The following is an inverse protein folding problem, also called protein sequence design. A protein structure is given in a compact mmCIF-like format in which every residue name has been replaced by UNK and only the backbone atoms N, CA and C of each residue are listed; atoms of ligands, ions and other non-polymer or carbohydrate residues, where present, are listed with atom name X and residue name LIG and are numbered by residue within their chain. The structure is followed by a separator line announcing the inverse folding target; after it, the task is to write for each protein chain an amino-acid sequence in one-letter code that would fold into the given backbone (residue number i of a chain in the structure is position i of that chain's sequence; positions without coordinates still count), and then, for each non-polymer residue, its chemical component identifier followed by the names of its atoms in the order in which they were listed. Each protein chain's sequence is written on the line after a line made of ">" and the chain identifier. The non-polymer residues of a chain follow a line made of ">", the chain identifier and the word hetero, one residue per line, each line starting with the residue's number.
data_IF_158721237281
#
_entry.id   IF_158721237281
#
_cell.length_a   1.000
_cell.length_b   1.000
_cell.length_c   1.000
_cell.angle_alpha   90.00
_cell.angle_beta   90.00
_cell.angle_gamma   90.00
#
_symmetry.space_group_name_H-M   'P 1'
#
loop_
_entity.id
_entity.type
_entity.pdbx_description
1 polymer ?
#
# COMPACT_ATOMS: atom_id res chain seq x y z
N UNK A 1 -49.30 48.58 17.57
CA UNK A 1 -47.93 48.75 17.35
C UNK A 1 -47.00 49.44 18.19
N UNK A 2 -46.66 48.93 19.44
CA UNK A 2 -45.90 50.00 19.78
C UNK A 2 -44.50 49.37 20.89
N UNK A 3 -44.06 48.09 20.57
CA UNK A 3 -43.33 46.71 21.28
C UNK A 3 -42.20 46.27 20.60
N UNK A 4 -42.49 46.38 19.37
CA UNK A 4 -41.58 46.21 18.75
C UNK A 4 -39.91 46.98 18.37
N UNK A 5 -40.21 48.27 18.57
CA UNK A 5 -39.10 49.19 18.64
C UNK A 5 -38.43 48.31 19.97
N UNK A 6 -39.00 48.10 21.03
CA UNK A 6 -38.11 47.70 22.47
C UNK A 6 -37.25 46.64 22.39
N UNK A 7 -38.08 45.38 21.37
CA UNK A 7 -37.23 44.03 20.82
C UNK A 7 -36.13 43.91 20.06
N UNK A 8 -36.24 45.32 19.33
CA UNK A 8 -34.66 45.07 18.25
C UNK A 8 -33.88 45.85 19.93
N UNK A 9 -34.02 46.81 20.04
CA UNK A 9 -32.96 47.27 20.79
C UNK A 9 -32.62 46.55 22.43
N UNK A 10 -33.52 45.61 22.96
CA UNK A 10 -32.92 44.23 24.02
C UNK A 10 -31.87 43.20 23.12
N UNK A 11 -32.56 42.90 22.33
CA UNK A 11 -31.51 41.93 21.28
C UNK A 11 -30.56 42.51 20.79
N UNK A 12 -29.66 44.02 20.19
CA UNK A 12 -28.48 44.23 20.11
C UNK A 12 -27.87 44.80 21.70
N UNK A 13 -28.36 45.03 23.00
CA UNK A 13 -27.85 45.06 23.85
C UNK A 13 -27.30 43.76 24.70
N UNK A 14 -28.11 42.30 24.21
CA UNK A 14 -27.70 40.74 24.81
C UNK A 14 -26.32 40.60 23.59
N UNK A 15 -26.62 41.05 22.51
CA UNK A 15 -25.55 40.71 21.84
C UNK A 15 -24.45 41.50 21.62
N UNK A 16 -23.80 42.76 22.58
CA UNK A 16 -23.09 43.65 22.41
C UNK A 16 -22.50 43.20 23.87
N UNK A 17 -23.73 42.90 24.96
CA UNK A 17 -22.98 42.23 26.09
C UNK A 17 -22.31 40.63 26.50
N UNK A 18 -23.34 39.71 25.42
CA UNK A 18 -22.32 38.54 25.27
C UNK A 18 -21.18 38.58 24.16
N UNK A 19 -20.81 39.21 23.51
CA UNK A 19 -18.90 39.84 22.77
C UNK A 19 -18.15 40.35 23.40
N UNK A 20 -18.67 40.47 24.81
CA UNK A 20 -17.98 41.63 25.86
C UNK A 20 -17.31 41.13 27.00
N UNK A 21 -17.28 39.79 26.99
CA UNK A 21 -17.26 38.91 28.83
C UNK A 21 -16.11 38.11 27.71
N UNK A 22 -14.42 38.99 27.32
CA UNK A 22 -13.44 38.60 27.99
C UNK A 22 -13.54 37.62 29.32
N UNK A 23 -13.59 36.26 29.51
CA UNK A 23 -13.36 35.65 30.07
C UNK A 23 -11.69 35.58 31.22
N UNK A 24 -11.84 35.97 32.19
CA UNK A 24 -10.16 35.91 32.88
C UNK A 24 -9.72 34.52 32.55
N UNK A 25 -8.19 34.47 32.50
CA UNK A 25 -7.88 33.25 32.08
C UNK A 25 -7.17 33.21 33.55
N UNK A 26 -7.94 32.50 34.10
CA UNK A 26 -7.47 31.65 35.31
C UNK A 26 -6.59 30.77 35.17
N UNK A 27 -5.22 31.14 35.86
CA UNK A 27 -4.02 30.05 35.53
C UNK A 27 -4.63 28.51 36.27
N UNK A 28 -5.39 28.16 35.64
CA UNK A 28 -5.45 26.61 35.77
C UNK A 28 -4.49 25.75 35.45
N UNK A 29 -3.36 26.02 36.21
CA UNK A 29 -2.32 24.31 35.84
C UNK A 29 -3.03 23.46 35.03
N UNK A 30 -3.37 23.80 34.31
CA UNK A 30 -3.80 22.38 32.92
C UNK A 30 -2.75 22.45 31.80
N UNK A 31 -2.16 21.33 32.61
CA UNK A 31 -0.90 20.91 31.79
C UNK A 31 -2.03 20.36 30.54
N UNK A 32 -1.49 21.32 29.45
CA UNK A 32 -1.83 21.21 27.98
C UNK A 32 -0.88 19.86 27.39
N UNK A 33 -1.29 18.95 28.13
CA UNK A 33 -0.57 17.64 27.30
C UNK A 33 -1.10 17.96 26.36
N UNK A 34 -0.77 18.30 25.07
CA UNK A 34 -0.93 18.41 23.48
C UNK A 34 -0.51 16.85 23.64
N UNK A 35 -1.30 15.91 23.19
CA UNK A 35 -1.54 14.58 23.13
C UNK A 35 -1.35 14.30 21.49
N UNK A 36 0.00 14.48 21.09
CA UNK A 36 0.87 14.37 20.26
C UNK A 36 -0.11 12.93 19.35
N UNK A 37 -0.62 13.13 18.69
CA UNK A 37 -0.95 11.50 18.53
C UNK A 37 0.24 11.00 18.01
N UNK A 38 0.46 9.64 18.26
CA UNK A 38 2.05 9.20 17.83
C UNK A 38 2.00 9.21 16.51
N UNK A 39 3.31 9.39 15.57
CA UNK A 39 3.49 9.46 14.73
C UNK A 39 3.29 8.11 14.06
N UNK A 40 3.21 7.81 13.10
CA UNK A 40 2.16 6.68 12.56
C UNK A 40 3.60 5.61 12.16
N UNK A 41 3.84 4.55 12.54
CA UNK A 41 5.48 3.98 12.46
C UNK A 41 5.67 3.56 11.21
N UNK A 42 7.20 3.70 11.43
CA UNK A 42 8.14 3.61 10.22
C UNK A 42 8.06 2.84 9.80
N UNK A 43 8.15 2.56 8.30
CA UNK A 43 8.93 1.94 7.10
C UNK A 43 9.67 1.13 7.17
N UNK A 44 9.79 -0.40 7.59
CA UNK A 44 10.37 -1.45 8.07
C UNK A 44 11.39 -2.23 6.78
N UNK A 45 12.13 -2.45 6.79
CA UNK A 45 12.88 -3.11 5.44
C UNK A 45 12.11 -4.58 5.41
N UNK A 46 11.50 -5.05 4.62
CA UNK A 46 11.19 -6.22 4.01
C UNK A 46 11.81 -6.99 3.12
N UNK A 47 11.50 -8.60 3.41
CA UNK A 47 12.77 -9.59 2.40
C UNK A 47 11.85 -9.81 1.26
N UNK A 48 10.40 -9.17 0.96
CA UNK A 48 9.57 -9.14 -0.52
C UNK A 48 9.27 -11.12 -0.08
N UNK A 49 9.50 -12.11 0.76
CA UNK A 49 8.73 -13.44 0.19
C UNK A 49 7.48 -13.84 1.25
N UNK A 50 8.23 -13.38 2.60
CA UNK A 50 6.32 -13.67 3.38
C UNK A 50 6.39 -12.42 4.17
N UNK A 51 4.83 -12.60 4.29
CA UNK A 51 3.86 -13.31 3.90
C UNK A 51 3.03 -13.33 2.52
N UNK A 52 3.62 -12.20 1.40
CA UNK A 52 3.18 -12.43 0.51
C UNK A 52 4.92 -11.95 -0.07
N UNK A 53 4.35 -12.41 -1.53
CA UNK A 53 5.83 -12.16 -2.50
C UNK A 53 5.39 -11.03 -2.87
N UNK A 54 6.59 -10.00 -3.01
CA UNK A 54 6.53 -8.61 -3.16
C UNK A 54 6.51 -8.27 -5.25
N UNK A 55 7.03 -9.62 -5.79
CA UNK A 55 6.59 -9.65 -7.29
C UNK A 55 5.18 -9.61 -7.28
N UNK A 56 4.41 -10.72 -6.47
CA UNK A 56 2.89 -10.67 -7.00
C UNK A 56 2.07 -9.58 -6.71
N UNK A 57 3.08 -8.83 -5.69
CA UNK A 57 2.10 -7.50 -5.05
C UNK A 57 2.55 -6.63 -6.42
N UNK A 58 4.20 -6.24 -6.74
CA UNK A 58 3.88 -5.85 -8.21
C UNK A 58 3.45 -5.60 -8.92
N UNK A 59 3.52 -7.10 -10.15
CA UNK A 59 2.65 -7.69 -11.17
C UNK A 59 0.68 -7.70 -10.96
N UNK A 60 0.34 -7.55 -9.60
CA UNK A 60 -1.02 -7.07 -9.67
C UNK A 60 -1.05 -5.55 -9.63
N UNK A 61 -0.05 -5.31 -9.18
CA UNK A 61 0.12 -3.33 -9.21
C UNK A 61 0.29 -2.84 -10.88
N UNK A 62 0.86 -3.72 -11.43
CA UNK A 62 0.72 -3.36 -12.86
C UNK A 62 -0.19 -3.49 -13.50
N UNK A 63 -1.44 -4.91 -13.16
CA UNK A 63 -1.85 -4.85 -14.23
C UNK A 63 -3.41 -3.57 -13.59
N UNK A 64 -3.28 -3.37 -12.48
CA UNK A 64 -4.31 -2.62 -11.55
C UNK A 64 -4.16 -0.90 -12.37
N UNK A 65 -2.57 -0.33 -12.70
CA UNK A 65 -2.37 0.72 -13.26
C UNK A 65 -2.89 0.65 -14.72
N UNK A 66 -2.26 -1.11 -15.72
CA UNK A 66 -2.77 -0.97 -16.64
C UNK A 66 -3.91 -0.63 -17.25
N UNK A 67 -5.03 -1.22 -16.71
CA UNK A 67 -6.60 -1.44 -16.05
C UNK A 67 -7.01 0.29 -16.72
N UNK A 68 -5.99 1.23 -15.40
CA UNK A 68 -7.15 2.73 -15.38
C UNK A 68 -6.13 3.78 -16.83
N UNK A 69 -5.30 3.26 -17.14
CA UNK A 69 -3.93 4.05 -17.94
C UNK A 69 -4.69 3.76 -19.15
N UNK A 70 -5.27 2.52 -19.53
CA UNK A 70 -5.59 2.41 -20.73
C UNK A 70 -4.18 1.74 -21.74
N UNK A 71 -2.93 1.41 -21.01
CA UNK A 71 -1.76 1.49 -21.70
C UNK A 71 -0.99 -0.17 -21.02
N UNK A 72 -0.58 -0.66 -22.25
CA UNK A 72 0.20 -2.02 -21.78
C UNK A 72 1.66 -1.92 -21.42
N UNK A 73 1.86 -1.61 -20.20
CA UNK A 73 3.00 -1.61 -18.81
C UNK A 73 2.95 -2.78 -18.57
N UNK A 74 4.27 -3.49 -18.67
CA UNK A 74 4.77 -4.62 -18.02
C UNK A 74 5.96 -4.57 -16.86
N UNK A 75 5.69 -5.29 -15.76
CA UNK A 75 6.72 -5.27 -15.02
C UNK A 75 8.07 -5.49 -15.14
N UNK A 76 8.97 -4.69 -14.68
CA UNK A 76 10.20 -4.92 -15.17
C UNK A 76 10.99 -5.28 -13.73
N UNK A 77 11.47 -4.65 -12.75
CA UNK A 77 11.84 -5.31 -11.25
C UNK A 77 11.31 -4.55 -10.20
N UNK A 78 11.92 -4.68 -9.23
CA UNK A 78 11.78 -4.60 -7.97
C UNK A 78 12.68 -3.67 -7.71
N UNK A 79 12.19 -2.25 -7.11
CA UNK A 79 13.26 -1.35 -6.32
C UNK A 79 13.03 -1.67 -5.06
N UNK A 80 12.38 -1.45 -4.21
CA UNK A 80 12.63 -2.11 -2.99
C UNK A 80 11.79 -2.24 -2.00
N UNK A 81 11.63 -2.87 -0.91
CA UNK A 81 10.19 -4.22 -0.43
C UNK A 81 10.06 -3.05 1.59
N UNK A 82 9.19 -2.83 1.53
CA UNK A 82 8.75 -2.44 3.01
C UNK A 82 7.60 -2.77 3.87
N UNK A 83 7.86 -2.52 4.62
CA UNK A 83 6.36 -3.09 5.45
C UNK A 83 6.23 -1.82 6.30
N UNK A 84 5.21 -2.22 7.34
CA UNK A 84 4.71 -1.28 8.54
C UNK A 84 3.34 -2.12 9.07
N UNK A 85 3.41 -2.18 10.30
CA UNK A 85 1.98 -2.28 11.05
C UNK A 85 1.26 -0.78 11.75
N UNK A 86 0.06 -0.77 11.14
CA UNK A 86 -0.71 0.54 11.87
C UNK A 86 -2.39 -0.25 12.21
N UNK A 87 -2.09 0.21 13.37
CA UNK A 87 -3.57 -0.56 14.21
C UNK A 87 -4.21 -1.90 14.03
N UNK A 88 -2.68 -2.92 14.01
CA UNK A 88 -2.69 -4.40 13.57
C UNK A 88 -3.12 -4.57 12.44
N UNK A 89 -3.44 -3.84 11.10
CA UNK A 89 -3.27 -3.60 10.09
C UNK A 89 -1.59 -3.99 8.96
N UNK A 90 -2.02 -5.25 8.45
CA UNK A 90 0.02 -5.09 7.95
C UNK A 90 -0.47 -4.11 6.85
N UNK A 91 0.86 -3.82 6.28
CA UNK A 91 0.43 -2.97 4.81
C UNK A 91 1.95 -3.44 4.70
N UNK A 92 2.00 -3.48 3.42
CA UNK A 92 3.53 -4.36 2.36
C UNK A 92 3.46 -3.06 0.86
N UNK A 93 4.52 -1.90 1.28
CA UNK A 93 4.72 -0.83 0.27
C UNK A 93 6.10 -1.99 -0.53
N UNK A 94 5.78 -1.88 -2.11
CA UNK A 94 6.73 -1.99 -3.09
C UNK A 94 7.01 -1.24 -4.43
N UNK A 95 7.88 -0.76 -4.30
CA UNK A 95 8.18 0.24 -5.44
C UNK A 95 9.29 -0.65 -6.77
N UNK A 96 8.62 -0.69 -7.61
CA UNK A 96 9.10 -1.11 -8.79
C UNK A 96 9.21 -0.49 -10.55
N UNK A 97 9.77 -1.17 -10.92
CA UNK A 97 9.61 -0.38 -12.65
C UNK A 97 8.68 -1.32 -13.44
N UNK A 98 8.04 -0.24 -14.51
CA UNK A 98 7.33 -1.06 -15.20
C UNK A 98 7.74 -0.26 -16.36
N UNK A 99 7.61 -1.42 -17.88
CA UNK A 99 8.01 -0.64 -19.14
C UNK A 99 6.83 -0.49 -19.90
N UNK A 100 6.57 0.26 -21.11
CA UNK A 100 5.67 0.28 -21.80
C UNK A 100 6.04 -0.60 -22.99
N UNK A 101 4.90 -1.40 -23.23
CA UNK A 101 5.16 -1.75 -24.41
C UNK A 101 3.89 -1.89 -25.77
N UNK A 102 4.69 -1.92 -26.99
CA UNK A 102 3.40 -1.90 -27.56
C UNK A 102 3.83 -3.19 -28.71
N UNK A 103 2.15 -3.81 -29.04
CA UNK A 103 1.97 -5.00 -29.70
C UNK A 103 2.44 -4.93 -31.52
N UNK A 104 3.60 -5.10 -31.91
CA UNK A 104 3.12 -5.50 -33.23
C UNK A 104 2.90 -6.38 -34.33
N UNK A 105 2.06 -6.20 -34.48
CA UNK A 105 1.43 -7.63 -35.56
C UNK A 105 2.79 -7.33 -37.06
N UNK A 106 2.99 -8.57 -37.12
CA UNK A 106 3.69 -8.74 -38.39
C UNK A 106 3.11 -9.53 -39.19
N UNK A 107 2.71 -9.68 -40.53
CA UNK A 107 2.17 -11.14 -40.96
C UNK A 107 1.19 -10.94 -41.87
N UNK A 108 0.08 -11.77 -42.99
CA UNK A 108 -0.55 -11.46 -43.27
C UNK A 108 -1.84 -11.71 -42.28
N UNK A 109 -3.11 -11.29 -42.88
CA UNK A 109 -4.36 -11.79 -41.88
C UNK A 109 -4.64 -12.69 -41.79
N UNK A 110 -3.84 -14.29 -42.36
CA UNK A 110 -4.02 -15.41 -41.87
C UNK A 110 -3.28 -16.15 -40.84
N UNK A 111 -2.06 -15.42 -40.82
CA UNK A 111 -0.97 -15.77 -39.59
C UNK A 111 -0.40 -14.41 -39.17
N UNK A 112 -1.13 -14.09 -38.10
CA UNK A 112 -0.34 -12.93 -37.24
C UNK A 112 1.55 -13.42 -36.35
N UNK A 113 1.94 -12.77 -36.90
CA UNK A 113 2.86 -13.26 -35.44
C UNK A 113 3.12 -12.18 -35.02
N UNK A 114 2.72 -12.25 -33.44
CA UNK A 114 2.90 -11.26 -32.86
C UNK A 114 4.23 -10.81 -32.15
N UNK A 115 4.26 -9.87 -32.42
CA UNK A 115 5.99 -8.88 -31.75
C UNK A 115 5.75 -8.34 -30.73
N UNK A 116 6.24 -8.11 -29.73
CA UNK A 116 5.90 -7.15 -28.60
C UNK A 116 7.84 -6.09 -28.58
N UNK A 117 7.33 -4.94 -28.60
CA UNK A 117 8.09 -4.14 -28.73
C UNK A 117 8.06 -3.04 -27.46
N UNK A 118 9.39 -3.14 -26.63
CA UNK A 118 9.08 -2.18 -25.35
C UNK A 118 9.91 -1.71 -25.37
N UNK A 119 9.63 -0.30 -24.94
CA UNK A 119 10.46 0.93 -24.47
C UNK A 119 11.60 0.16 -23.81
N UNK A 120 12.48 1.48 -24.07
CA UNK A 120 13.77 1.49 -22.84
C UNK A 120 13.50 2.54 -21.40
N UNK A 121 12.19 3.18 -21.78
CA UNK A 121 11.92 3.87 -20.84
C UNK A 121 11.33 3.23 -19.89
N UNK A 122 11.59 3.35 -18.66
CA UNK A 122 10.85 2.55 -17.02
C UNK A 122 10.50 3.53 -16.27
N UNK A 123 9.24 3.30 -15.90
CA UNK A 123 7.99 4.27 -14.80
C UNK A 123 8.59 3.97 -13.39
N UNK A 124 8.60 4.56 -12.64
CA UNK A 124 8.82 4.18 -11.35
C UNK A 124 7.03 3.85 -10.43
N UNK A 125 6.79 2.86 -10.31
CA UNK A 125 5.61 2.91 -9.43
C UNK A 125 5.48 2.13 -8.18
N UNK A 126 4.48 2.41 -7.20
CA UNK A 126 4.98 2.37 -5.43
C UNK A 126 2.97 1.56 -5.64
N UNK A 127 3.25 0.11 -5.76
CA UNK A 127 1.80 -0.82 -4.63
C UNK A 127 1.60 -0.36 -3.44
N UNK A 128 1.09 -0.37 -2.34
CA UNK A 128 0.47 -0.59 -1.35
C UNK A 128 -0.21 -1.43 -0.91
N UNK A 129 0.05 -2.58 -0.62
CA UNK A 129 -1.01 -4.08 0.12
C UNK A 129 -1.59 -4.04 1.43
N UNK A 130 -2.76 -3.45 1.27
CA UNK A 130 -3.30 -3.80 3.36
C UNK A 130 -3.96 -5.23 3.26
N UNK A 131 -2.99 -5.54 4.06
CA UNK A 131 -4.26 -6.96 4.50
C UNK A 131 -4.94 -6.38 5.93
N UNK A 132 -5.96 -6.73 5.98
CA UNK A 132 -6.91 -6.56 7.22
C UNK A 132 -7.13 -8.13 7.17
N UNK A 133 -6.50 -8.56 8.22
CA UNK A 133 -7.00 -10.30 8.73
C UNK A 133 -8.39 -10.32 9.56
N UNK A 134 -8.54 -8.87 9.98
CA UNK A 134 -10.05 -8.86 10.61
C UNK A 134 -11.15 -9.08 9.92
N UNK A 135 -10.87 -8.45 8.88
CA UNK A 135 -11.98 -7.85 7.49
C UNK A 135 -12.21 -9.01 6.51
N UNK A 136 -11.08 -9.89 7.30
CA UNK A 136 -10.79 -10.86 5.55
C UNK A 136 -10.57 -10.22 3.85
N UNK A 137 -10.01 -9.08 3.98
CA UNK A 137 -10.47 -8.03 2.85
C UNK A 137 -8.58 -7.49 3.16
N UNK A 138 -8.00 -8.12 1.40
CA UNK A 138 -7.01 -7.06 1.30
C UNK A 138 -6.69 -6.57 0.08
N UNK A 139 -6.25 -5.36 0.52
CA UNK A 139 -6.76 -3.93 -0.95
C UNK A 139 -4.92 -3.80 -1.18
N UNK A 140 -5.17 -3.58 -2.80
CA UNK A 140 -3.45 -2.86 -3.00
C UNK A 140 -3.99 -1.64 -3.63
N UNK A 141 -3.24 -0.40 -3.20
CA UNK A 141 -3.24 0.66 -4.09
C UNK A 141 -2.24 1.20 -4.36
N UNK A 142 -1.74 1.10 -5.90
CA UNK A 142 -1.45 2.17 -6.75
C UNK A 142 -0.87 3.21 -7.43
N UNK A 143 0.29 3.64 -7.39
CA UNK A 143 0.24 5.38 -7.82
C UNK A 143 1.74 5.07 -8.41
N UNK A 144 1.47 6.64 -9.74
CA UNK A 144 3.35 6.32 -9.91
C UNK A 144 3.77 7.56 -8.51
N UNK A 145 4.97 7.25 -8.62
CA UNK A 145 6.26 7.76 -7.46
C UNK A 145 6.43 9.28 -8.20
N UNK A 146 5.93 10.59 -7.39
CA UNK A 146 5.78 11.70 -7.62
C UNK A 146 4.46 12.17 -7.80
N UNK A 147 3.20 11.22 -8.63
CA UNK A 147 2.04 11.77 -8.71
C UNK A 147 1.25 11.44 -7.17
N UNK A 148 0.05 12.38 -7.52
CA UNK A 148 -0.72 12.41 -6.56
C UNK A 148 -1.83 11.44 -6.77
N UNK A 149 -2.02 10.97 -8.24
CA UNK A 149 -3.05 9.90 -8.78
C UNK A 149 -2.90 8.42 -7.77
N UNK A 150 -3.93 8.00 -7.55
CA UNK A 150 -3.67 6.91 -7.12
C UNK A 150 -5.10 5.67 -7.41
N UNK A 151 -4.69 4.56 -7.85
CA UNK A 151 -5.47 3.42 -7.84
C UNK A 151 -5.63 2.54 -7.15
N UNK A 152 -6.99 1.74 -6.85
CA UNK A 152 -7.09 0.51 -5.92
C UNK A 152 -7.89 0.03 -6.27
N UNK A 153 -7.70 -1.24 -5.78
CA UNK A 153 -8.36 -2.80 -5.98
C UNK A 153 -8.31 -3.59 -4.64
N UNK A 154 -9.49 -4.47 -4.74
CA UNK A 154 -10.09 -5.44 -3.94
C UNK A 154 -8.94 -7.14 -4.87
N UNK A 155 -8.45 -7.35 -3.82
CA UNK A 155 -7.21 -8.47 -4.66
C UNK A 155 -7.55 -9.78 -3.75
N UNK A 156 -7.38 -10.60 -4.55
CA UNK A 156 -7.30 -12.59 -3.70
C UNK A 156 -5.89 -12.91 -4.41
N UNK A 157 -4.82 -11.70 -3.00
CA UNK A 157 -3.64 -12.70 -3.03
C UNK A 157 -3.22 -13.25 -2.14
N UNK A 158 -2.75 -14.96 -2.41
CA UNK A 158 -2.85 -15.97 -1.56
C UNK A 158 -1.63 -15.52 -0.58
N UNK A 159 -1.49 -15.78 0.40
CA UNK A 159 -0.66 -15.88 1.49
C UNK A 159 0.61 -16.67 1.25
N UNK A 160 1.39 -16.70 1.11
CA UNK A 160 2.60 -18.05 0.98
C UNK A 160 2.61 -18.33 2.21
N UNK A 161 2.10 -19.49 2.63
CA UNK A 161 2.37 -20.57 3.68
C UNK A 161 3.41 -21.39 4.14
N UNK A 162 4.26 -21.00 4.57
CA UNK A 162 5.27 -22.31 5.34
C UNK A 162 5.08 -23.62 5.07
N UNK A 163 4.82 -24.42 4.27
CA UNK A 163 4.82 -25.65 4.10
C UNK A 163 6.42 -25.79 3.93
N UNK A 164 7.38 -26.75 5.25
CA UNK A 164 8.27 -26.50 5.44
C UNK A 164 8.68 -28.01 4.64
N UNK A 165 9.42 -27.57 3.60
CA UNK A 165 9.46 -28.09 2.21
C UNK A 165 10.34 -29.38 2.59
N UNK A 166 9.60 -30.34 2.06
CA UNK A 166 10.04 -31.95 2.49
C UNK A 166 11.32 -32.49 1.91
N UNK A 167 12.37 -31.34 1.26
CA UNK A 167 13.17 -31.64 0.26
C UNK A 167 14.32 -31.99 1.03
N UNK A 168 14.25 -31.41 2.12
CA UNK A 168 15.53 -31.79 3.13
C UNK A 168 15.68 -33.38 4.33
N UNK A 169 14.27 -33.94 3.75
CA UNK A 169 14.90 -35.34 4.28
C UNK A 169 15.57 -36.40 3.24
N UNK A 170 15.92 -36.16 2.46
CA UNK A 170 16.42 -36.94 1.45
C UNK A 170 18.18 -36.90 1.69
N UNK A 171 19.00 -35.97 1.59
CA UNK A 171 20.05 -35.28 1.73
C UNK A 171 20.69 -36.23 3.65
N UNK A 172 20.04 -36.37 4.56
CA UNK A 172 20.39 -36.24 6.03
C UNK A 172 20.39 -37.83 5.84
N UNK A 173 19.48 -38.75 5.46
CA UNK A 173 19.29 -40.43 4.99
C UNK A 173 20.53 -40.97 4.16
N UNK A 174 20.89 -40.16 3.29
CA UNK A 174 22.21 -40.55 2.13
C UNK A 174 23.25 -40.40 3.32
N UNK A 175 23.54 -39.03 3.98
CA UNK A 175 25.17 -39.02 5.23
C UNK A 175 24.89 -40.40 5.71
N UNK A 176 23.78 -40.71 6.05
CA UNK A 176 23.99 -42.06 7.30
C UNK A 176 24.19 -43.43 6.46
N UNK A 177 24.10 -43.43 4.89
CA UNK A 177 24.12 -44.74 4.45
C UNK A 177 25.67 -44.83 4.15
N UNK A 178 26.55 -43.92 3.97
CA UNK A 178 27.90 -43.51 3.41
C UNK A 178 28.62 -44.35 4.84
N UNK A 179 28.37 -43.63 5.42
CA UNK A 179 28.96 -43.69 7.12
C UNK A 179 29.37 -45.37 7.01
N UNK A 180 28.50 -46.04 7.17
CA UNK A 180 28.24 -47.41 7.32
C UNK A 180 29.36 -48.60 6.53
N UNK A 181 29.50 -47.83 5.21
CA UNK A 181 30.25 -48.59 4.16
C UNK A 181 31.97 -48.35 4.36
N UNK A 182 32.06 -47.83 5.20
CA UNK A 182 33.89 -47.18 5.25
C UNK A 182 34.34 -48.02 6.42
N UNK A 183 33.63 -49.49 7.29
CA UNK A 183 34.04 -49.43 8.73
C UNK A 183 34.16 -50.82 8.46
N UNK A 184 34.15 -51.76 6.98
CA UNK A 184 34.12 -53.13 6.82
C UNK A 184 34.67 -53.08 5.86
#
# INVERSE_FOLDING_TARGET
>A
MKYSITYVILAVVIFVTVNGKKRPKTPTTRTTTTTTAPSPPKWQKWNGTKPFKAEDIARNGTKIYNAQVHTNYTFDGIISNQTRNINGIDRYRVRFNVKSCTVQSKGSKKKPVVSYKCERISIKLQAVLKDNKTAGRRTITVKEVGSQEKYTSTTKLSRTTSTPSKVTRKKEEQKKKNSKKKSS
#
